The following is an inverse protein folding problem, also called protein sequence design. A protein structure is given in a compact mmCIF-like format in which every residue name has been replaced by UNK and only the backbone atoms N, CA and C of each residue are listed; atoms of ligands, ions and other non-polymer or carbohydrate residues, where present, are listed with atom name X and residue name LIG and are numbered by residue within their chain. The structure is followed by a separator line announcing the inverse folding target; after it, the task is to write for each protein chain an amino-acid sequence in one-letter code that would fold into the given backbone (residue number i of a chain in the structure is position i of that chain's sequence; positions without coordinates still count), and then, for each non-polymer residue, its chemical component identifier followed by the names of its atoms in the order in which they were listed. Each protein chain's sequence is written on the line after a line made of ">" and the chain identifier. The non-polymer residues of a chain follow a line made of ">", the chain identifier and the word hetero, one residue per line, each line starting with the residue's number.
data_IF_324020006317
#
_entry.id   IF_324020006317
#
_cell.length_a   1.000
_cell.length_b   1.000
_cell.length_c   1.000
_cell.angle_alpha   90.00
_cell.angle_beta   90.00
_cell.angle_gamma   90.00
#
_symmetry.space_group_name_H-M   'P 1'
#
loop_
_entity.id
_entity.type
_entity.pdbx_description
1 polymer ?
#
# COMPACT_ATOMS: atom_id res chain seq x y z
N UNK A 1 -4.44 -3.39 2.24
CA UNK A 1 -3.61 -3.63 2.94
C UNK A 1 -3.28 -4.95 3.18
N UNK A 2 -3.80 -5.45 4.16
CA UNK A 2 -4.20 -6.89 4.69
C UNK A 2 -4.01 -7.87 3.68
N UNK A 3 -5.00 -7.81 2.54
CA UNK A 3 -5.06 -8.92 1.42
C UNK A 3 -3.77 -9.10 1.12
N UNK A 4 -3.23 -7.74 0.82
CA UNK A 4 -1.51 -7.26 -0.86
C UNK A 4 -0.52 -8.65 0.48
N UNK A 5 -0.69 -7.81 1.69
CA UNK A 5 0.58 -8.75 2.55
C UNK A 5 0.18 -10.31 2.93
N UNK A 6 -0.76 -10.43 2.91
CA UNK A 6 -1.08 -12.18 2.51
C UNK A 6 -0.95 -12.80 1.74
N UNK A 7 -1.07 -12.12 0.46
CA UNK A 7 -0.81 -12.66 -1.61
C UNK A 7 0.83 -12.43 -1.27
N UNK A 8 1.54 -11.69 -0.77
CA UNK A 8 2.48 -11.68 -1.10
C UNK A 8 3.78 -12.94 -0.51
N UNK A 9 3.18 -13.08 0.94
CA UNK A 9 3.48 -13.82 1.90
C UNK A 9 2.82 -15.31 2.46
N UNK A 10 2.01 -15.57 1.21
CA UNK A 10 1.54 -17.09 0.69
C UNK A 10 2.37 -17.79 0.07
N UNK A 11 3.45 -17.46 -0.90
CA UNK A 11 4.24 -18.28 -1.31
C UNK A 11 5.64 -18.80 0.30
N UNK A 12 5.79 -18.59 1.48
CA UNK A 12 6.73 -18.64 2.51
C UNK A 12 6.97 -20.13 2.33
N UNK A 13 6.35 -21.19 1.80
CA UNK A 13 6.47 -22.47 1.54
C UNK A 13 7.93 -23.00 0.63
N UNK A 14 7.96 -21.52 -0.30
CA UNK A 14 8.63 -22.46 -1.81
C UNK A 14 9.83 -21.58 -1.76
N UNK A 15 10.74 -21.31 -0.77
CA UNK A 15 11.76 -20.52 -0.54
C UNK A 15 12.14 -18.99 -0.83
N UNK A 16 11.01 -18.50 -1.85
CA UNK A 16 10.46 -17.03 -1.73
C UNK A 16 9.54 -16.44 -1.39
N UNK A 17 10.39 -15.59 0.29
CA UNK A 17 9.56 -14.99 1.19
C UNK A 17 9.15 -13.63 0.77
N UNK A 18 8.23 -13.02 1.74
CA UNK A 18 7.64 -11.99 1.55
C UNK A 18 8.47 -10.76 1.66
N UNK A 19 10.65 -11.36 2.29
CA UNK A 19 11.67 -10.63 2.48
C UNK A 19 12.24 -10.92 2.06
N UNK A 20 12.38 -12.10 0.95
CA UNK A 20 13.35 -12.48 0.49
C UNK A 20 14.08 -11.20 -0.57
N UNK A 21 13.35 -10.53 -1.75
CA UNK A 21 13.85 -9.52 -1.71
C UNK A 21 13.59 -8.36 -1.32
N UNK A 22 14.63 -7.30 -1.39
CA UNK A 22 14.29 -6.44 -0.60
C UNK A 22 13.37 -5.07 -0.85
N UNK A 23 13.01 -5.42 -2.25
CA UNK A 23 11.71 -4.84 -3.38
C UNK A 23 10.81 -5.21 -2.78
N UNK A 24 10.66 -6.67 -2.52
CA UNK A 24 9.27 -7.44 -1.99
C UNK A 24 9.21 -6.65 -0.50
N UNK A 25 10.02 -6.56 -0.08
CA UNK A 25 10.19 -6.20 1.90
C UNK A 25 9.69 -4.95 1.83
N UNK A 26 10.30 -4.10 1.01
CA UNK A 26 9.40 -2.18 0.69
C UNK A 26 8.04 -2.71 0.84
N UNK A 27 7.79 -3.22 -0.12
CA UNK A 27 5.99 -3.55 -0.75
C UNK A 27 5.07 -4.02 0.26
N UNK A 28 5.85 -5.09 1.20
CA UNK A 28 4.68 -5.67 2.07
C UNK A 28 5.48 -5.19 3.54
N UNK A 29 6.01 -4.30 3.47
CA UNK A 29 5.95 -3.32 4.76
C UNK A 29 5.58 -1.96 4.73
N UNK A 30 5.95 -1.45 3.59
CA UNK A 30 5.17 -0.40 3.33
C UNK A 30 3.20 -0.16 3.23
N UNK A 31 2.72 -1.71 2.85
CA UNK A 31 1.27 -2.32 3.14
C UNK A 31 1.09 -2.42 4.45
N UNK A 32 1.87 -2.81 5.38
CA UNK A 32 1.61 -2.93 6.67
C UNK A 32 1.50 -1.94 7.27
N UNK A 33 2.54 -0.81 7.68
CA UNK A 33 2.52 0.84 7.94
C UNK A 33 1.39 1.37 7.60
N UNK A 34 0.63 1.53 6.36
CA UNK A 34 -0.16 2.25 5.64
C UNK A 34 -1.61 1.49 6.51
N UNK A 35 -1.61 -0.01 6.94
CA UNK A 35 -3.09 -0.60 7.47
C UNK A 35 -3.00 0.08 8.77
N UNK A 36 -1.76 0.17 10.16
CA UNK A 36 -1.28 0.68 10.72
C UNK A 36 -2.02 2.17 11.03
N UNK A 37 -1.67 3.39 10.17
CA UNK A 37 -1.73 4.12 10.12
C UNK A 37 -3.22 4.81 10.10
N UNK A 38 -4.07 3.82 8.94
CA UNK A 38 -5.29 3.85 8.39
C UNK A 38 -6.37 3.77 9.57
N UNK A 39 -5.42 2.49 10.55
CA UNK A 39 -6.67 2.30 12.23
C UNK A 39 -6.50 3.17 12.93
N UNK A 40 -5.13 4.09 12.99
CA UNK A 40 -4.79 5.06 14.25
C UNK A 40 -5.80 6.66 13.71
N UNK A 41 -5.70 6.82 12.35
CA UNK A 41 -6.84 7.79 11.77
C UNK A 41 -8.04 7.93 11.96
N UNK A 42 -8.43 6.27 12.01
CA UNK A 42 -9.70 5.90 11.93
C UNK A 42 -10.12 6.11 13.24
N UNK A 43 -9.18 5.50 14.63
CA UNK A 43 -9.24 6.39 15.61
C UNK A 43 -9.65 7.09 16.15
N UNK A 44 -8.74 8.03 15.74
CA UNK A 44 -8.80 9.90 15.80
C UNK A 44 -9.96 10.20 15.84
N UNK A 45 -10.35 10.19 14.34
CA UNK A 45 -11.60 10.83 13.37
C UNK A 45 -12.44 10.34 14.48
N UNK A 46 -12.85 8.90 15.37
CA UNK A 46 -13.79 8.80 16.13
C UNK A 46 -14.32 9.38 17.22
N UNK A 47 -12.99 10.09 17.62
CA UNK A 47 -12.55 10.79 19.28
C UNK A 47 -13.19 12.58 18.53
N UNK A 48 -13.86 12.75 17.51
CA UNK A 48 -13.94 14.30 16.68
C UNK A 48 -12.47 15.26 16.86
N UNK A 49 -11.60 14.45 17.53
CA UNK A 49 -10.27 14.90 16.86
C UNK A 49 -9.65 15.06 15.62
N UNK A 50 -10.38 16.64 14.72
CA UNK A 50 -10.58 16.42 13.50
C UNK A 50 -9.24 16.93 12.95
N UNK A 51 -7.97 16.27 12.64
CA UNK A 51 -6.63 16.66 12.26
C UNK A 51 -6.17 16.86 11.05
N UNK A 52 -7.37 17.75 10.26
CA UNK A 52 -7.34 17.77 8.51
C UNK A 52 -5.95 17.77 7.67
N UNK A 53 -4.95 18.82 8.61
CA UNK A 53 -3.98 18.90 7.83
C UNK A 53 -3.14 17.98 7.46
N UNK A 54 -3.00 17.05 8.74
CA UNK A 54 -2.41 15.63 9.16
C UNK A 54 -2.77 14.36 7.98
N UNK A 55 -4.23 14.53 7.74
CA UNK A 55 -4.70 13.60 7.13
C UNK A 55 -4.26 14.08 5.35
N UNK A 56 -4.02 15.24 5.18
CA UNK A 56 -3.88 15.76 3.94
C UNK A 56 -2.02 15.58 3.78
N UNK A 57 -1.45 15.28 4.66
CA UNK A 57 0.13 15.12 4.49
C UNK A 57 0.13 13.84 4.78
N UNK A 58 -0.80 12.87 5.07
CA UNK A 58 -0.62 11.41 4.93
C UNK A 58 -1.00 11.04 3.71
N UNK A 59 -2.17 11.26 3.43
CA UNK A 59 -2.26 10.79 1.67
C UNK A 59 -1.55 11.30 0.71
N UNK A 60 -1.10 12.37 0.72
CA UNK A 60 -0.43 13.06 -0.21
C UNK A 60 1.01 11.89 -0.54
N UNK A 61 1.47 11.68 1.00
CA UNK A 61 2.94 10.87 1.17
C UNK A 61 2.59 9.57 0.72
N UNK A 62 1.64 9.29 1.19
CA UNK A 62 1.14 7.70 1.07
C UNK A 62 1.01 7.25 -0.14
N UNK A 63 0.43 8.17 -1.45
CA UNK A 63 0.21 7.98 -2.66
C UNK A 63 1.29 7.69 -2.93
N UNK A 64 2.46 9.08 -3.33
CA UNK A 64 3.75 8.74 -3.72
C UNK A 64 4.32 7.79 -3.33
N UNK A 65 4.27 6.84 -2.23
CA UNK A 65 5.03 6.02 -1.69
C UNK A 65 4.09 4.44 -2.30
N UNK A 66 3.04 4.85 -2.33
CA UNK A 66 2.36 3.55 -3.34
C UNK A 66 2.44 3.46 -4.49
N UNK A 67 2.92 4.68 -5.45
CA UNK A 67 3.39 5.10 -6.51
C UNK A 67 4.86 3.77 -6.67
N UNK A 68 5.87 4.77 -6.17
CA UNK A 68 6.93 3.79 -6.35
C UNK A 68 6.87 2.19 -6.07
N UNK A 69 5.92 1.77 -5.03
CA UNK A 69 6.04 0.54 -4.78
C UNK A 69 5.21 -0.49 -6.01
N UNK A 70 4.24 0.19 -6.65
CA UNK A 70 3.20 -0.23 -7.33
C UNK A 70 4.49 -0.65 -9.22
N UNK A 71 5.24 1.01 -9.45
CA UNK A 71 6.43 0.24 -10.20
C UNK A 71 7.24 -0.27 -9.74
N UNK A 72 7.84 -0.80 -8.80
CA UNK A 72 8.16 -2.14 -8.17
C UNK A 72 8.10 -3.33 -8.35
N UNK A 73 6.78 -3.33 -8.33
CA UNK A 73 6.10 -4.93 -8.19
C UNK A 73 5.70 -4.94 -9.62
N UNK A 74 5.53 -3.67 -10.65
CA UNK A 74 5.52 -4.38 -12.29
C UNK A 74 6.54 -4.76 -12.85
N UNK A 75 7.92 -3.99 -12.49
CA UNK A 75 9.18 -4.31 -12.70
C UNK A 75 9.85 -5.47 -11.95
N UNK A 76 8.94 -6.40 -10.64
CA UNK A 76 9.53 -7.85 -9.74
C UNK A 76 9.00 -8.45 -11.29
N UNK A 77 7.52 -8.08 -11.59
CA UNK A 77 6.44 -9.50 -13.02
C UNK A 77 7.37 -9.21 -13.90
N UNK A 78 7.79 -8.34 -14.56
CA UNK A 78 8.91 -8.08 -16.09
C UNK A 78 10.01 -9.11 -15.69
N UNK A 79 10.64 -8.64 -14.81
CA UNK A 79 11.96 -9.46 -14.41
C UNK A 79 11.58 -10.99 -14.15
N UNK A 80 11.34 -11.58 -13.89
CA UNK A 80 11.19 -12.94 -12.79
C UNK A 80 9.12 -13.58 -13.21
N UNK A 81 9.27 -14.46 -14.18
CA UNK A 81 7.74 -15.22 -14.09
C UNK A 81 7.26 -15.37 -13.28
N UNK A 82 6.52 -15.00 -12.24
CA UNK A 82 6.19 -14.61 -11.11
C UNK A 82 4.81 -14.90 -11.54
N UNK A 83 3.74 -16.55 -10.40
CA UNK A 83 2.90 -16.84 -10.78
C UNK A 83 1.53 -16.18 -10.51
N UNK A 84 0.11 -16.00 -10.34
CA UNK A 84 -1.11 -15.44 -10.24
C UNK A 84 -0.88 -14.41 -9.35
N UNK A 85 -1.00 -15.26 -8.04
CA UNK A 85 -0.98 -14.34 -6.85
C UNK A 85 0.05 -12.92 -6.89
N UNK A 86 1.02 -12.35 -7.93
CA UNK A 86 1.39 -11.78 -7.45
C UNK A 86 0.74 -10.73 -8.68
N UNK A 87 0.62 -11.20 -9.87
CA UNK A 87 -0.66 -10.16 -10.97
C UNK A 87 -1.63 -9.48 -9.91
N UNK A 88 -2.30 -10.55 -9.42
CA UNK A 88 -3.24 -10.02 -8.37
C UNK A 88 -2.82 -9.36 -7.10
N UNK A 89 -1.39 -9.04 -6.35
CA UNK A 89 -0.84 -8.18 -5.71
C UNK A 89 -0.89 -6.70 -5.95
N UNK A 90 -0.44 -6.71 -7.47
CA UNK A 90 0.48 -6.08 -8.52
C UNK A 90 -1.18 -4.89 -8.70
N UNK A 91 -2.04 -5.69 -9.01
CA UNK A 91 -3.04 -4.76 -9.48
C UNK A 91 -4.04 -4.40 -8.09
N UNK A 92 -3.85 -4.87 -7.08
CA UNK A 92 -4.63 -4.53 -5.99
C UNK A 92 -3.35 -3.66 -5.30
N UNK A 93 -2.06 -3.42 -5.53
CA UNK A 93 -1.94 -2.20 -5.18
C UNK A 93 -1.78 -0.92 -6.08
N UNK A 94 -2.06 -1.14 -7.18
CA UNK A 94 -2.50 -0.16 -8.06
C UNK A 94 -3.62 0.43 -7.74
N UNK A 95 -4.75 -0.59 -7.28
CA UNK A 95 -6.21 -0.18 -6.80
C UNK A 95 -6.14 0.93 -5.53
N UNK A 96 -5.14 0.56 -4.66
CA UNK A 96 -4.65 1.34 -3.40
C UNK A 96 -4.17 2.76 -4.04
N UNK A 97 -3.37 2.63 -4.69
CA UNK A 97 -2.78 4.25 -5.35
C UNK A 97 -3.79 4.73 -6.04
N UNK A 98 -4.59 4.58 -6.77
CA UNK A 98 -6.01 4.97 -6.63
C UNK A 98 -6.54 5.63 -5.57
N UNK A 99 -7.21 4.76 -4.87
CA UNK A 99 -7.52 4.67 -3.77
C UNK A 99 -7.37 6.69 -3.06
N UNK A 100 -5.93 6.37 -2.70
CA UNK A 100 -4.97 7.56 -2.09
C UNK A 100 -5.10 8.95 -2.73
N UNK A 101 -5.03 8.31 -4.53
CA UNK A 101 -5.29 9.26 -5.00
C UNK A 101 -6.88 10.18 -4.88
N UNK A 102 -7.84 9.41 -5.29
CA UNK A 102 -9.02 9.90 -4.66
C UNK A 102 -8.93 10.58 -3.34
N UNK A 103 -8.56 9.73 -2.38
CA UNK A 103 -9.03 10.22 -0.79
C UNK A 103 -7.79 11.60 -0.54
N UNK A 104 -7.01 12.35 -1.33
CA UNK A 104 -6.38 13.50 -1.58
C UNK A 104 -7.05 14.39 -2.23
N UNK A 105 -7.75 14.03 -2.96
CA UNK A 105 -8.42 14.90 -3.90
C UNK A 105 -9.75 15.43 -3.41
N UNK A 106 -10.54 14.51 -2.35
CA UNK A 106 -11.46 14.83 -1.44
C UNK A 106 -11.09 15.35 -0.37
N UNK A 107 -10.24 15.42 0.15
CA UNK A 107 -9.51 16.38 1.00
C UNK A 107 -9.09 17.68 0.80
N UNK A 108 -8.72 17.67 -0.74
CA UNK A 108 -8.20 19.26 -1.26
C UNK A 108 -9.07 20.24 -1.95
N UNK A 109 -10.32 19.62 -1.84
CA UNK A 109 -11.94 20.19 -2.52
C UNK A 109 -12.35 20.65 -1.30
N UNK A 110 -12.20 19.56 -0.45
CA UNK A 110 -13.66 20.18 0.81
C UNK A 110 -13.03 21.26 1.99
N UNK A 111 -11.80 21.74 1.27
CA UNK A 111 -11.13 22.52 2.58
C UNK A 111 -10.84 24.11 1.62
#
# INVERSE_FOLDING_TARGET
>A
GFIICSLLCANWWGERTCFYEGRLGFCSGLNFVAVIINIVMFVINFLSISALQLEKLYSAVAFVLFLIASALMIWIIILNDYGWNFFCATALMVCECILFLRDYQILHYFA
#
